data_IF_725236351394
#
_entry.id   IF_725236351394
#
_cell.length_a   1.000
_cell.length_b   1.000
_cell.length_c   1.000
_cell.angle_alpha   90.00
_cell.angle_beta   90.00
_cell.angle_gamma   90.00
#
_symmetry.space_group_name_H-M   'P 1'
#
loop_
_entity.id
_entity.type
_entity.pdbx_description
1 polymer ?
#
# COMPACT_ATOMS: atom_id res chain seq x y z
N UNK A 1 5.61 5.16 -27.73
CA UNK A 1 5.55 4.82 -26.33
C UNK A 1 5.28 3.63 -26.78
N UNK A 2 6.71 2.53 -26.33
CA UNK A 2 6.19 0.81 -25.94
C UNK A 2 5.05 0.81 -25.33
N UNK A 3 3.84 0.10 -25.47
CA UNK A 3 2.34 -0.30 -25.30
C UNK A 3 3.17 -1.57 -24.25
N UNK A 4 3.22 -1.46 -22.69
CA UNK A 4 4.32 -2.65 -21.96
C UNK A 4 3.12 -3.59 -22.05
N UNK A 5 3.71 -4.61 -22.11
CA UNK A 5 2.67 -5.95 -22.15
C UNK A 5 1.24 -6.16 -21.58
N UNK A 6 -0.08 -6.44 -21.70
CA UNK A 6 -1.11 -5.95 -20.90
C UNK A 6 -0.85 -6.96 -20.04
N UNK A 7 -0.26 -8.20 -20.01
CA UNK A 7 -0.06 -9.49 -18.96
C UNK A 7 0.34 -8.98 -17.27
N UNK A 8 0.82 -7.46 -17.33
CA UNK A 8 1.52 -6.76 -15.82
C UNK A 8 0.20 -6.56 -15.27
N UNK A 9 -0.73 -6.56 -15.30
CA UNK A 9 -2.07 -6.56 -14.57
C UNK A 9 -2.26 -7.91 -14.24
N UNK A 10 -2.25 -8.83 -14.78
CA UNK A 10 -2.31 -10.29 -14.49
C UNK A 10 -2.34 -10.92 -13.01
N UNK A 11 -2.47 -11.36 -12.01
CA UNK A 11 -2.71 -11.73 -10.34
C UNK A 11 -1.20 -12.57 -10.55
N UNK A 12 -0.97 -13.26 -11.62
CA UNK A 12 0.22 -13.94 -11.61
C UNK A 12 1.43 -13.51 -12.22
N UNK A 13 1.51 -12.28 -12.50
CA UNK A 13 2.56 -11.79 -13.20
C UNK A 13 3.54 -11.66 -12.35
N UNK A 14 5.21 -12.51 -12.46
CA UNK A 14 6.27 -12.23 -12.10
C UNK A 14 6.87 -10.52 -12.24
N UNK A 15 6.33 -10.11 -13.24
CA UNK A 15 6.73 -8.63 -13.91
C UNK A 15 6.23 -7.51 -12.87
N UNK A 16 4.69 -7.68 -12.95
CA UNK A 16 3.83 -6.95 -12.09
C UNK A 16 3.98 -7.38 -10.54
N UNK A 17 4.32 -8.35 -9.83
CA UNK A 17 4.84 -8.75 -8.63
C UNK A 17 5.90 -7.84 -8.13
N UNK A 18 7.07 -8.06 -8.53
CA UNK A 18 8.15 -7.79 -8.67
C UNK A 18 8.62 -6.03 -8.89
N UNK A 19 7.58 -5.57 -9.18
CA UNK A 19 6.98 -4.07 -9.32
C UNK A 19 6.00 -3.92 -8.56
N UNK A 20 5.12 -4.20 -7.72
CA UNK A 20 4.55 -3.95 -6.39
C UNK A 20 5.19 -4.09 -4.99
N UNK A 21 6.03 -5.56 -5.09
CA UNK A 21 7.21 -5.48 -4.03
C UNK A 21 8.33 -4.43 -3.96
N UNK A 22 8.62 -3.38 -5.32
CA UNK A 22 9.83 -2.58 -5.49
C UNK A 22 9.20 -1.09 -4.76
N UNK A 23 7.70 -1.33 -4.88
CA UNK A 23 7.06 0.01 -4.10
C UNK A 23 6.82 0.19 -2.68
N UNK A 24 6.38 -1.48 -2.56
CA UNK A 24 6.06 -1.61 -0.87
C UNK A 24 7.34 -1.73 -0.22
N UNK A 25 8.71 -2.33 -1.09
CA UNK A 25 10.01 -2.28 0.04
C UNK A 25 9.90 -0.25 0.15
N UNK A 26 10.37 0.14 -1.27
CA UNK A 26 10.55 1.79 -0.77
C UNK A 26 9.76 2.28 0.22
N UNK A 27 8.18 1.85 0.30
CA UNK A 27 7.09 2.36 1.35
C UNK A 27 7.95 2.16 2.90
N UNK A 28 8.03 0.75 2.72
CA UNK A 28 9.30 0.47 4.10
C UNK A 28 10.40 1.63 4.57
N UNK A 29 11.04 1.76 3.12
CA UNK A 29 11.99 2.39 3.06
C UNK A 29 11.72 4.04 4.06
N UNK A 30 10.66 4.48 3.22
CA UNK A 30 10.45 5.83 3.69
C UNK A 30 9.73 5.97 4.43
N UNK A 31 8.72 5.34 4.95
CA UNK A 31 7.67 5.14 6.94
C UNK A 31 9.05 5.13 8.05
N UNK A 32 10.01 4.08 7.60
CA UNK A 32 10.89 3.53 8.24
C UNK A 32 11.90 4.30 8.97
N UNK A 33 12.37 5.77 7.33
CA UNK A 33 13.69 6.30 7.77
C UNK A 33 12.76 7.40 8.81
N UNK A 34 11.14 7.69 8.57
CA UNK A 34 10.39 8.78 9.42
C UNK A 34 10.21 8.38 10.91
N UNK A 35 9.99 6.95 10.85
CA UNK A 35 10.18 6.35 12.83
C UNK A 35 11.73 6.68 13.18
N UNK A 36 12.77 6.42 12.27
CA UNK A 36 13.90 6.59 12.74
C UNK A 36 14.44 7.71 12.69
N UNK A 37 14.30 8.74 12.15
CA UNK A 37 15.22 10.16 11.69
C UNK A 37 14.38 11.24 12.92
N UNK A 38 13.03 10.90 12.97
CA UNK A 38 12.34 11.79 13.35
C UNK A 38 12.40 13.35 12.82
N UNK A 39 12.38 13.90 11.78
CA UNK A 39 12.48 15.35 11.02
C UNK A 39 11.29 15.93 12.40
N UNK A 40 11.73 17.26 11.66
CA UNK A 40 10.92 18.16 12.68
C UNK A 40 9.85 18.32 12.84
N UNK A 41 9.28 17.81 11.64
CA UNK A 41 7.54 17.74 11.12
C UNK A 41 6.68 16.57 12.01
N UNK A 42 7.72 15.51 12.52
CA UNK A 42 6.92 13.95 12.70
C UNK A 42 7.62 13.54 13.81
N UNK A 43 7.14 13.63 14.79
CA UNK A 43 7.02 13.19 16.63
C UNK A 43 6.67 11.67 16.58
N UNK A 44 7.23 10.64 16.74
CA UNK A 44 6.44 9.71 17.03
C UNK A 44 6.69 9.28 18.50
N UNK A 45 5.23 9.27 19.08
CA UNK A 45 5.32 8.57 20.76
C UNK A 45 4.77 7.11 20.50
N UNK A 46 5.71 6.43 20.72
CA UNK A 46 5.31 4.52 20.77
C UNK A 46 4.89 4.30 21.83
N UNK A 47 3.87 5.08 22.75
CA UNK A 47 2.90 4.66 23.53
C UNK A 47 2.41 3.59 23.12
N UNK A 48 2.18 2.64 24.57
CA UNK A 48 1.69 0.91 24.03
C UNK A 48 -0.19 1.02 23.23
N UNK A 49 -0.62 2.07 23.07
CA UNK A 49 -1.94 1.90 22.61
C UNK A 49 -1.82 2.62 21.14
N UNK A 50 -0.64 4.02 20.86
CA UNK A 50 -0.34 3.96 19.66
C UNK A 50 0.11 3.18 18.67
N UNK A 51 1.14 1.94 19.35
CA UNK A 51 1.17 1.03 18.72
C UNK A 51 0.68 -0.17 18.43
N UNK A 52 -0.53 -0.48 19.31
CA UNK A 52 -1.16 -1.52 18.99
C UNK A 52 -2.60 -1.00 18.14
N UNK A 53 -3.04 0.33 18.57
CA UNK A 53 -3.79 0.78 17.18
C UNK A 53 -3.08 0.79 15.50
N UNK A 54 -2.14 1.02 15.89
CA UNK A 54 -1.24 1.46 14.41
C UNK A 54 -1.00 -0.13 13.74
N UNK A 55 -0.57 -1.17 14.99
CA UNK A 55 -0.75 -2.59 14.20
C UNK A 55 -1.85 -2.67 13.81
N UNK A 56 -2.88 -2.48 14.15
CA UNK A 56 -4.17 -3.27 14.20
C UNK A 56 -4.67 -2.44 12.56
N UNK A 57 -4.62 -1.24 12.63
CA UNK A 57 -5.22 -0.31 11.27
C UNK A 57 -4.11 -0.80 10.08
N UNK A 58 -2.97 -0.55 10.64
CA UNK A 58 -2.06 -1.25 9.06
C UNK A 58 -2.10 -2.89 8.74
N UNK A 59 -2.36 -3.50 9.62
CA UNK A 59 -2.81 -5.23 9.28
C UNK A 59 -3.91 -5.10 8.05
N UNK A 60 -5.16 -4.50 8.87
CA UNK A 60 -6.39 -4.29 8.18
C UNK A 60 -6.32 -3.55 6.67
N UNK A 61 -5.82 -2.50 6.85
CA UNK A 61 -5.43 -1.52 5.27
C UNK A 61 -4.26 -2.48 4.11
N UNK A 62 -3.07 -2.91 5.01
CA UNK A 62 -2.05 -3.47 4.38
C UNK A 62 -2.52 -4.97 3.12
N UNK A 63 -3.95 -5.68 4.15
CA UNK A 63 -4.19 -6.78 3.67
C UNK A 63 -5.78 -6.43 2.66
N UNK A 64 -6.17 -5.30 2.88
CA UNK A 64 -7.33 -4.84 2.28
C UNK A 64 -6.84 -4.33 0.47
N UNK A 65 -5.74 -3.64 0.90
CA UNK A 65 -5.13 -3.44 -0.32
C UNK A 65 -4.44 -4.08 -0.87
N UNK A 66 -4.07 -5.07 -0.56
CA UNK A 66 -3.70 -6.11 -1.91
C UNK A 66 -4.56 -7.37 -2.10
N UNK A 67 -5.50 -7.53 -1.27
CA UNK A 67 -7.05 -8.34 -1.65
C UNK A 67 -7.69 -7.79 -2.60
N UNK A 68 -8.01 -6.43 -2.10
CA UNK A 68 -8.79 -5.48 -3.46
C UNK A 68 -8.16 -5.58 -4.78
N UNK A 69 -6.80 -5.06 -4.73
CA UNK A 69 -5.95 -5.13 -5.97
C UNK A 69 -5.89 -6.21 -6.72
N UNK A 70 -5.60 -7.44 -6.30
CA UNK A 70 -5.70 -8.81 -7.00
C UNK A 70 -6.51 -9.54 -7.23
N UNK A 71 -7.60 -9.55 -6.51
CA UNK A 71 -8.55 -10.37 -6.27
C UNK A 71 -10.12 -9.71 -6.76
N UNK A 72 -9.57 -8.46 -7.00
CA UNK A 72 -11.40 -7.99 -7.23
C UNK A 72 -11.24 -7.34 -8.81
N UNK A 73 -11.73 -8.02 -9.86
CA UNK A 73 -11.78 -7.99 -11.46
C UNK A 73 -12.48 -6.27 -11.36
N UNK A 74 -13.35 -6.30 -10.39
CA UNK A 74 -14.16 -4.86 -10.81
C UNK A 74 -12.94 -3.67 -9.86
N UNK A 75 -12.32 -3.98 -9.24
CA UNK A 75 -11.20 -2.82 -8.78
C UNK A 75 -10.22 -2.88 -9.82
N UNK A 76 -9.80 -3.63 -10.45
CA UNK A 76 -8.46 -3.58 -11.55
C UNK A 76 -9.04 -3.34 -12.86
N UNK A 77 -10.74 -3.13 -13.21
CA UNK A 77 -11.29 -3.26 -14.12
C UNK A 77 -11.87 -0.90 -13.94
N UNK A 78 -12.32 -0.79 -12.73
CA UNK A 78 -12.12 0.74 -12.06
C UNK A 78 -11.08 1.83 -12.21
N UNK A 79 -9.48 0.96 -12.01
CA UNK A 79 -8.54 1.37 -12.79
C UNK A 79 -8.56 1.47 -14.04
N UNK A 80 -8.49 0.85 -14.54
CA UNK A 80 -7.87 0.30 -15.69
C UNK A 80 -8.62 1.54 -17.12
N UNK A 81 -10.43 1.66 -16.50
CA UNK A 81 -11.18 2.32 -17.80
C UNK A 81 -10.81 3.76 -17.61
N UNK A 82 -9.98 4.62 -16.79
CA UNK A 82 -10.44 5.96 -16.99
C UNK A 82 -9.20 6.90 -16.19
N UNK A 83 -8.52 7.60 -16.91
CA UNK A 83 -7.54 8.35 -16.09
C UNK A 83 -7.70 9.28 -15.32
N UNK A 84 -9.12 10.09 -15.62
CA UNK A 84 -9.55 11.01 -14.86
C UNK A 84 -10.16 10.41 -13.69
N UNK A 85 -11.17 9.25 -13.58
CA UNK A 85 -11.94 9.40 -12.23
C UNK A 85 -10.66 8.35 -11.53
N UNK A 86 -9.75 7.84 -11.89
CA UNK A 86 -8.18 7.16 -11.29
C UNK A 86 -7.86 9.18 -10.50
N UNK A 87 -7.16 9.62 -10.97
CA UNK A 87 -6.69 11.24 -10.52
C UNK A 87 -7.86 11.33 -9.57
N UNK A 88 -9.53 12.01 -9.67
CA UNK A 88 -9.89 12.52 -8.93
C UNK A 88 -9.78 11.36 -7.57
N UNK A 89 -10.16 9.90 -7.36
CA UNK A 89 -9.47 9.18 -6.16
C UNK A 89 -8.60 9.39 -6.25
N UNK A 90 -7.50 9.07 -6.49
CA UNK A 90 -6.33 9.03 -5.55
C UNK A 90 -5.87 10.83 -4.87
N UNK A 91 -6.45 11.94 -5.78
CA UNK A 91 -6.16 13.23 -5.38
C UNK A 91 -6.83 13.34 -3.90
N UNK A 92 -8.64 13.05 -3.96
CA UNK A 92 -9.30 12.77 -2.45
C UNK A 92 -8.99 12.18 -1.77
N UNK A 93 -8.13 10.61 -1.49
CA UNK A 93 -7.37 10.18 -0.99
C UNK A 93 -6.06 10.56 -0.33
N UNK A 94 -5.38 11.69 -1.61
CA UNK A 94 -4.34 12.24 -0.91
C UNK A 94 -4.45 13.53 -0.13
N UNK A 95 -5.90 14.21 -0.12
CA UNK A 95 -6.23 15.42 0.39
C UNK A 95 -6.54 15.16 1.96
N UNK A 96 -7.53 13.51 1.79
CA UNK A 96 -7.71 12.94 2.96
C UNK A 96 -6.47 12.52 4.37
N UNK A 97 -5.91 11.83 3.40
CA UNK A 97 -4.62 11.35 3.90
C UNK A 97 -3.40 12.63 4.50
N UNK A 98 -3.51 13.45 4.26
CA UNK A 98 -2.73 15.06 4.44
C UNK A 98 -3.36 15.36 5.66
N UNK A 99 -4.73 15.04 5.87
CA UNK A 99 -5.70 16.09 6.43
C UNK A 99 -5.35 14.78 8.20
N UNK A 100 -5.32 13.60 8.03
CA UNK A 100 -5.32 12.65 8.95
C UNK A 100 -3.48 12.73 9.50
N UNK A 101 -2.84 12.64 8.50
CA UNK A 101 -1.36 12.97 8.95
C UNK A 101 -1.09 13.90 9.80
N UNK A 102 -2.17 14.94 9.82
CA UNK A 102 -1.65 16.40 10.38
C UNK A 102 -2.29 16.14 11.62
N UNK A 103 -2.92 15.53 12.20
CA UNK A 103 -3.81 15.06 13.25
C UNK A 103 -3.36 14.32 14.08
N UNK A 104 -3.14 13.32 13.24
CA UNK A 104 -2.29 12.03 14.10
C UNK A 104 -0.68 11.41 13.29
N UNK A 105 -0.17 11.98 13.20
CA UNK A 105 1.50 11.61 12.48
C UNK A 105 2.05 10.52 12.94
N UNK A 106 2.06 10.37 14.28
CA UNK A 106 2.94 8.90 14.52
C UNK A 106 1.97 7.74 14.01
N UNK A 107 0.45 7.96 14.35
CA UNK A 107 -0.44 7.16 14.18
C UNK A 107 -0.15 6.35 12.45
N UNK A 108 -0.27 7.40 11.91
CA UNK A 108 -0.72 7.31 10.30
C UNK A 108 0.82 6.79 9.96
N UNK A 109 2.16 7.04 10.59
CA UNK A 109 3.38 6.57 9.76
C UNK A 109 3.54 5.58 10.44
N UNK A 110 3.39 4.98 11.62
CA UNK A 110 3.33 3.66 12.46
C UNK A 110 2.25 2.59 11.29
N UNK A 111 0.96 2.86 11.03
CA UNK A 111 0.15 2.11 10.51
C UNK A 111 0.59 2.04 9.11
N UNK A 112 0.79 2.76 8.39
CA UNK A 112 1.50 3.00 7.25
C UNK A 112 2.91 1.77 6.66
N UNK A 113 3.56 1.91 7.73
CA UNK A 113 4.19 0.75 7.78
C UNK A 113 4.03 -0.45 8.20
N UNK A 114 2.98 -0.59 8.88
CA UNK A 114 3.16 -2.20 9.31
C UNK A 114 1.87 -2.49 7.60
N UNK A 115 1.22 -1.40 7.11
CA UNK A 115 0.63 -2.00 6.12
C UNK A 115 1.46 -2.17 5.10
N UNK A 116 2.77 -1.71 4.91
CA UNK A 116 3.59 -2.14 3.99
C UNK A 116 4.20 -3.57 4.22
N UNK A 117 4.83 -3.71 5.09
CA UNK A 117 5.11 -5.07 5.89
C UNK A 117 4.22 -6.48 5.93
N UNK A 118 2.99 -5.82 6.21
CA UNK A 118 2.29 -6.53 5.71
C UNK A 118 1.31 -7.06 3.95
N UNK A 119 1.14 -6.03 3.42
CA UNK A 119 1.25 -5.82 2.00
C UNK A 119 2.18 -6.81 0.85
N UNK A 120 3.55 -7.28 1.81
CA UNK A 120 4.76 -7.98 1.12
C UNK A 120 3.97 -9.38 0.92
N UNK A 121 4.07 -9.79 2.40
CA UNK A 121 4.02 -11.34 2.25
C UNK A 121 2.16 -11.81 1.98
N UNK A 122 1.47 -10.67 1.59
CA UNK A 122 0.08 -11.15 1.18
C UNK A 122 0.00 -10.82 -0.07
N UNK A 123 0.50 -10.04 -0.78
CA UNK A 123 1.38 -10.03 -2.48
C UNK A 123 1.70 -11.31 -3.06
N UNK A 124 2.93 -11.65 -1.94
CA UNK A 124 3.53 -13.09 -2.56
C UNK A 124 2.48 -14.58 -1.97
N UNK A 125 1.84 -14.54 -1.33
CA UNK A 125 0.63 -15.45 -1.24
C UNK A 125 -0.25 -15.48 -2.11
N UNK A 126 -0.60 -14.41 -3.20
CA UNK A 126 -1.64 -13.99 -3.85
C UNK A 126 -0.81 -14.73 -5.06
N UNK A 127 0.33 -14.22 -5.62
CA UNK A 127 1.08 -14.37 -6.37
C UNK A 127 0.99 -16.29 -6.72
N UNK A 128 1.94 -16.76 -5.40
CA UNK A 128 1.94 -18.48 -5.96
C UNK A 128 0.57 -18.78 -5.84
N UNK A 129 -0.22 -18.31 -5.20
CA UNK A 129 -1.42 -18.85 -5.16
C UNK A 129 -2.35 -18.71 -6.97
N UNK A 130 -1.78 -17.62 -7.76
CA UNK A 130 -2.35 -17.67 -9.11
C UNK A 130 -1.52 -18.27 -9.93
N UNK A 131 0.01 -18.33 -9.86
CA UNK A 131 0.73 -19.07 -10.53
C UNK A 131 0.68 -20.36 -10.61
N UNK A 132 0.57 -20.85 -9.23
CA UNK A 132 -0.28 -22.52 -9.38
C UNK A 132 -1.14 -22.85 -10.04
N UNK A 133 -2.08 -22.11 -10.31
CA UNK A 133 -3.55 -22.33 -10.97
C UNK A 133 -2.82 -22.26 -12.81
N UNK A 134 -2.31 -21.98 -13.26
CA UNK A 134 -1.78 -22.16 -14.59
C UNK A 134 -0.90 -22.88 -15.39
#
# INVERSE_FOLDING_TARGET
>A
MAALPDDRTAPGSVDGTLVDLGWMVTGVLVFGSLVVFEPLFVSVDPTPATVAGSALAGVVVGTAVVVLSVESERARSFWAESGRRRFVVLFAFIMGMQAVFRLFPGLTVLSALVAFLVAIPARLVSYYRHRDRQ
#
